data_IF_086648380993
#
_entry.id   IF_086648380993
#
_cell.length_a   1.000
_cell.length_b   1.000
_cell.length_c   1.000
_cell.angle_alpha   90.00
_cell.angle_beta   90.00
_cell.angle_gamma   90.00
#
_symmetry.space_group_name_H-M   'P 1'
#
loop_
_entity.id
_entity.type
_entity.pdbx_description
1 polymer ?
#
# COMPACT_ATOMS: atom_id res chain seq x y z
N UNK A 1 15.82 -1.31 -2.67
CA UNK A 1 15.97 -0.79 -1.46
C UNK A 1 16.01 0.65 -1.89
N UNK A 2 15.11 1.32 -0.98
CA UNK A 2 15.02 2.75 -0.73
C UNK A 2 15.74 3.81 -0.49
N UNK A 3 16.60 4.22 -1.09
CA UNK A 3 17.46 4.94 0.07
C UNK A 3 16.99 6.33 1.11
N UNK A 4 17.26 6.32 2.38
CA UNK A 4 16.60 6.97 3.16
C UNK A 4 17.28 8.14 3.76
N UNK A 5 17.61 9.35 3.35
CA UNK A 5 18.59 10.34 3.56
C UNK A 5 18.23 10.98 5.27
N UNK A 6 18.66 11.18 6.19
CA UNK A 6 18.42 12.41 7.20
C UNK A 6 18.93 13.53 7.08
N UNK A 7 18.41 14.69 7.48
CA UNK A 7 18.69 15.73 7.70
C UNK A 7 17.68 16.41 9.16
N UNK A 8 19.17 17.20 9.79
CA UNK A 8 18.37 18.20 10.59
C UNK A 8 16.93 18.47 10.50
N UNK A 9 16.15 18.80 11.33
CA UNK A 9 14.62 19.28 11.63
C UNK A 9 13.92 18.69 10.32
N UNK A 10 13.83 17.25 10.15
CA UNK A 10 13.33 16.48 9.37
C UNK A 10 12.04 16.31 10.06
N UNK A 11 10.55 16.01 9.99
CA UNK A 11 9.74 15.92 10.61
C UNK A 11 9.09 14.43 10.39
N UNK A 12 10.33 13.81 9.46
CA UNK A 12 10.11 12.64 9.35
C UNK A 12 10.81 10.94 10.14
N UNK A 13 10.52 10.74 10.20
CA UNK A 13 11.89 9.16 10.71
C UNK A 13 11.50 8.42 10.21
N UNK A 14 12.33 8.15 8.67
CA UNK A 14 12.42 6.72 7.94
C UNK A 14 13.75 6.22 8.54
N UNK A 15 13.73 5.03 8.11
CA UNK A 15 14.20 3.83 8.53
C UNK A 15 14.33 2.98 8.07
N UNK A 16 15.17 1.45 8.11
CA UNK A 16 14.46 -0.19 7.58
C UNK A 16 14.62 -0.88 9.22
N UNK A 17 13.57 -1.53 9.32
CA UNK A 17 13.48 -2.88 10.53
C UNK A 17 13.46 -4.24 9.72
N UNK A 18 14.76 -4.63 10.47
CA UNK A 18 14.49 -6.05 10.33
C UNK A 18 13.26 -6.85 10.48
N UNK A 19 12.76 -7.41 9.40
CA UNK A 19 11.50 -8.56 10.03
C UNK A 19 11.81 -9.82 9.93
N UNK A 20 11.27 -11.01 11.52
CA UNK A 20 11.71 -11.60 11.08
C UNK A 20 10.78 -12.97 10.25
N UNK A 21 9.57 -12.36 9.56
CA UNK A 21 8.72 -12.61 8.91
C UNK A 21 8.74 -12.79 7.22
N UNK A 22 9.70 -12.16 6.68
CA UNK A 22 10.53 -11.74 5.46
C UNK A 22 11.85 -12.31 5.75
N UNK A 23 12.34 -12.14 6.95
CA UNK A 23 13.60 -12.42 6.72
C UNK A 23 14.62 -11.09 5.85
N UNK A 24 14.06 -9.86 5.90
CA UNK A 24 14.74 -8.72 5.59
C UNK A 24 14.26 -7.90 6.06
N UNK A 25 14.78 -6.58 5.62
CA UNK A 25 14.58 -5.10 6.22
C UNK A 25 13.21 -4.90 5.05
N UNK A 26 12.42 -3.86 6.19
CA UNK A 26 11.31 -3.60 5.86
C UNK A 26 11.45 -1.91 5.69
N UNK A 27 11.14 -0.88 4.69
CA UNK A 27 11.45 0.72 4.90
C UNK A 27 9.66 0.78 6.11
N UNK A 28 10.12 2.20 6.53
CA UNK A 28 9.11 2.98 7.25
C UNK A 28 9.94 4.63 7.12
N UNK A 29 8.74 5.48 6.82
CA UNK A 29 8.91 6.89 6.67
C UNK A 29 8.70 7.61 8.23
N UNK A 30 8.04 7.09 9.12
CA UNK A 30 7.45 7.41 10.45
C UNK A 30 7.88 6.44 11.50
N UNK A 31 7.75 6.95 12.56
CA UNK A 31 7.61 6.13 13.97
C UNK A 31 6.32 5.26 14.20
N UNK A 32 5.28 5.53 13.59
CA UNK A 32 4.06 5.31 13.61
C UNK A 32 3.72 3.82 12.54
N UNK A 33 4.44 4.23 11.43
CA UNK A 33 4.86 2.98 10.18
C UNK A 33 5.60 1.84 10.82
N UNK A 34 6.78 2.41 11.62
CA UNK A 34 7.62 1.67 12.26
C UNK A 34 6.93 0.52 13.19
N UNK A 35 6.25 1.42 14.03
CA UNK A 35 5.37 0.31 14.86
C UNK A 35 4.27 -0.53 14.45
N UNK A 36 3.77 -0.17 12.94
CA UNK A 36 3.02 -0.92 12.57
C UNK A 36 3.17 -2.48 11.63
N UNK A 37 4.97 -1.81 11.13
CA UNK A 37 6.15 -3.29 10.73
C UNK A 37 5.87 -3.87 12.20
N UNK A 38 6.33 -3.60 13.24
CA UNK A 38 6.44 -4.50 14.34
C UNK A 38 5.51 -5.31 14.66
N UNK A 39 3.87 -4.87 14.54
CA UNK A 39 2.89 -5.19 14.80
C UNK A 39 2.63 -6.79 13.75
N UNK A 40 3.03 -5.93 12.66
CA UNK A 40 3.20 -7.16 11.59
C UNK A 40 3.64 -8.33 11.25
N UNK A 41 5.17 -7.93 11.98
CA UNK A 41 5.98 -9.13 12.30
C UNK A 41 5.97 -9.95 13.59
N UNK A 42 4.95 -9.36 14.55
CA UNK A 42 4.53 -9.45 15.85
C UNK A 42 3.38 -11.07 15.27
N UNK A 43 2.52 -10.77 14.09
CA UNK A 43 1.41 -11.29 13.98
C UNK A 43 1.45 -13.07 13.43
N UNK A 44 1.10 -14.26 14.16
CA UNK A 44 1.64 -15.23 13.14
C UNK A 44 1.00 -15.61 11.41
N UNK A 45 -0.58 -14.47 11.48
CA UNK A 45 -0.86 -14.83 10.69
C UNK A 45 -0.38 -14.02 9.39
N UNK A 46 0.70 -12.94 9.49
CA UNK A 46 1.08 -12.25 8.53
C UNK A 46 2.46 -13.50 8.34
N UNK A 47 2.11 -13.85 6.80
CA UNK A 47 3.35 -14.62 6.21
C UNK A 47 4.43 -13.32 4.97
N UNK A 48 3.73 -12.28 4.99
CA UNK A 48 4.49 -11.45 3.90
C UNK A 48 4.42 -10.06 4.09
N UNK A 49 5.44 -8.99 4.33
CA UNK A 49 4.94 -7.49 4.51
C UNK A 49 6.08 -6.49 3.56
N UNK A 50 5.66 -6.05 2.63
CA UNK A 50 5.69 -5.07 1.40
C UNK A 50 5.93 -3.23 1.87
N UNK A 51 6.83 -3.21 2.26
CA UNK A 51 6.40 -1.32 2.37
C UNK A 51 6.16 -0.62 0.63
N UNK A 52 5.35 0.10 0.72
CA UNK A 52 5.27 0.60 -0.60
C UNK A 52 4.74 -0.19 -1.91
N UNK A 53 3.97 -0.93 -2.19
CA UNK A 53 4.06 -2.32 -3.12
C UNK A 53 4.08 -2.11 -4.55
N UNK A 54 2.91 -0.36 -4.60
CA UNK A 54 2.50 -0.50 -5.64
C UNK A 54 1.85 1.35 -5.90
N UNK A 55 1.66 1.76 -6.68
CA UNK A 55 1.13 2.76 -7.17
C UNK A 55 -0.49 2.98 -7.43
N UNK A 56 -1.23 3.32 -6.46
CA UNK A 56 -2.64 3.52 -7.48
C UNK A 56 -2.95 5.36 -7.46
N UNK A 57 -3.48 5.10 -8.97
CA UNK A 57 -3.79 6.12 -9.86
C UNK A 57 -5.05 6.52 -9.82
N UNK A 58 -5.99 7.58 -9.35
CA UNK A 58 -7.32 7.84 -9.28
C UNK A 58 -7.78 9.04 -9.78
N UNK A 59 -9.02 9.61 -9.66
CA UNK A 59 -9.59 10.93 -9.62
C UNK A 59 -9.91 10.83 -8.30
N UNK A 60 -9.97 12.40 -8.06
CA UNK A 60 -9.88 12.23 -6.22
C UNK A 60 -11.27 13.24 -6.43
N UNK A 61 -12.51 13.38 -6.20
CA UNK A 61 -13.78 14.10 -6.88
C UNK A 61 -13.56 15.37 -5.95
N UNK A 62 -13.28 14.72 -4.54
CA UNK A 62 -13.22 16.31 -3.60
C UNK A 62 -12.31 17.36 -3.52
N UNK A 63 -11.37 17.32 -4.87
CA UNK A 63 -10.09 18.24 -5.32
C UNK A 63 -10.25 18.86 -6.22
N UNK A 64 -11.04 18.25 -6.92
CA UNK A 64 -11.66 18.77 -8.49
C UNK A 64 -10.43 18.14 -9.77
N UNK A 65 -10.36 17.00 -10.31
CA UNK A 65 -10.06 16.58 -11.23
C UNK A 65 -8.43 16.13 -11.26
N UNK A 66 -7.99 16.21 -9.99
CA UNK A 66 -6.28 16.38 -9.99
C UNK A 66 -6.09 14.75 -9.76
N UNK A 67 -5.91 13.68 -10.98
CA UNK A 67 -5.42 12.54 -11.12
C UNK A 67 -4.57 12.37 -9.71
N UNK A 68 -4.51 11.85 -8.70
CA UNK A 68 -3.72 11.68 -7.71
C UNK A 68 -2.99 10.07 -7.87
N UNK A 69 -1.58 10.17 -7.00
CA UNK A 69 -0.89 9.05 -6.97
C UNK A 69 -0.53 9.15 -5.97
N UNK A 70 -0.61 7.70 -5.05
CA UNK A 70 -0.44 7.24 -3.85
C UNK A 70 -0.34 6.10 -3.46
N UNK A 71 1.23 5.73 -2.97
CA UNK A 71 1.53 4.09 -2.82
C UNK A 71 1.38 3.80 -1.27
N UNK A 72 0.27 2.98 -1.14
CA UNK A 72 0.07 2.50 0.37
C UNK A 72 1.19 2.64 1.04
N UNK A 73 1.05 2.43 2.81
CA UNK A 73 2.54 2.19 3.27
C UNK A 73 2.65 0.69 3.25
N UNK A 74 2.04 -0.19 3.26
CA UNK A 74 2.23 -1.54 3.29
C UNK A 74 0.98 -2.34 2.35
N UNK A 75 1.92 -3.54 2.39
CA UNK A 75 0.96 -4.60 1.90
C UNK A 75 0.97 -5.83 2.51
N UNK A 76 0.51 -6.56 3.49
CA UNK A 76 0.42 -7.86 3.99
C UNK A 76 -0.17 -8.71 3.41
N UNK A 77 0.82 -9.86 3.55
CA UNK A 77 0.19 -11.25 2.84
C UNK A 77 0.02 -12.19 4.12
N UNK A 78 -1.16 -12.72 4.11
CA UNK A 78 -1.56 -13.39 5.41
C UNK A 78 -1.91 -14.93 5.05
N UNK A 79 -1.55 -15.50 6.14
CA UNK A 79 -1.56 -17.21 6.14
C UNK A 79 -2.66 -18.02 5.21
N UNK A 80 -4.15 -17.31 4.98
CA UNK A 80 -4.67 -17.92 4.38
C UNK A 80 -4.94 -17.36 2.86
N UNK A 81 -4.10 -17.02 2.85
CA UNK A 81 -4.19 -16.19 0.95
C UNK A 81 -4.74 -14.86 0.71
N UNK A 82 -5.39 -14.18 1.92
CA UNK A 82 -5.89 -13.22 1.57
C UNK A 82 -4.69 -12.06 2.11
N UNK A 83 -4.94 -10.68 1.17
CA UNK A 83 -4.20 -9.57 1.45
C UNK A 83 -4.84 -8.28 1.84
N UNK A 84 -3.96 -7.70 2.75
CA UNK A 84 -4.14 -6.78 2.92
C UNK A 84 -3.53 -5.46 2.84
N UNK A 85 -4.27 -3.87 2.45
CA UNK A 85 -3.59 -2.70 1.97
C UNK A 85 -3.89 -1.89 3.42
N UNK A 86 -2.62 -1.37 3.87
CA UNK A 86 -2.40 -0.37 5.02
C UNK A 86 -2.01 0.63 4.68
N UNK A 87 -2.64 1.36 4.81
CA UNK A 87 -2.17 2.99 5.21
C UNK A 87 -2.19 3.56 6.72
N UNK A 88 -1.16 4.26 6.83
CA UNK A 88 -0.95 4.59 8.16
C UNK A 88 -0.86 6.72 7.92
N UNK A 89 -1.76 6.79 9.45
CA UNK A 89 -2.08 7.55 9.52
C UNK A 89 -2.13 8.06 10.67
N UNK A 90 -1.89 9.47 11.52
CA UNK A 90 -1.99 10.16 13.04
C UNK A 90 -3.32 9.58 13.00
N UNK A 91 -4.26 9.45 13.50
CA UNK A 91 -5.67 9.79 14.42
C UNK A 91 -6.42 10.95 14.02
N UNK A 92 -5.64 12.11 13.95
CA UNK A 92 -6.03 13.65 13.95
C UNK A 92 -6.21 13.81 12.75
N UNK A 93 -5.58 12.96 11.48
CA UNK A 93 -5.55 12.86 10.02
C UNK A 93 -7.02 12.19 9.23
N UNK A 94 -7.29 11.21 10.15
CA UNK A 94 -8.40 10.13 9.75
C UNK A 94 -9.28 10.82 9.02
N UNK A 95 -9.83 12.09 9.81
CA UNK A 95 -11.09 12.45 9.24
C UNK A 95 -10.47 13.93 8.32
N UNK A 96 -9.21 14.09 7.98
CA UNK A 96 -9.17 15.39 7.12
C UNK A 96 -8.95 15.32 5.51
N UNK A 97 -8.99 14.05 5.44
CA UNK A 97 -9.13 13.31 3.83
C UNK A 97 -9.59 12.42 3.65
N UNK A 98 -10.66 12.62 2.54
CA UNK A 98 -11.81 11.27 2.30
C UNK A 98 -10.44 10.34 2.01
N UNK A 99 -11.00 9.21 2.07
CA UNK A 99 -10.22 8.18 1.66
C UNK A 99 -10.19 7.84 0.21
N UNK A 100 -8.84 7.47 -0.44
CA UNK A 100 -8.73 7.67 -1.50
C UNK A 100 -9.36 6.09 -2.25
N UNK A 101 -10.29 6.49 -3.27
CA UNK A 101 -11.49 5.69 -3.85
C UNK A 101 -10.71 4.89 -5.32
N UNK A 102 -9.50 4.17 -5.43
CA UNK A 102 -9.54 3.95 -6.88
C UNK A 102 -10.77 3.77 -7.61
N UNK A 103 -10.27 4.11 -8.89
CA UNK A 103 -11.89 3.81 -9.61
C UNK A 103 -11.65 2.61 -10.30
N UNK A 104 -12.90 1.39 -9.48
CA UNK A 104 -13.08 0.29 -9.99
C UNK A 104 -12.83 -0.20 -11.64
N UNK A 105 -11.87 -1.39 -11.21
CA UNK A 105 -11.53 -1.48 -13.07
C UNK A 105 -12.72 -2.74 -13.15
N UNK A 106 -13.59 -1.67 -14.35
CA UNK A 106 -15.20 -2.44 -14.68
C UNK A 106 -14.03 -3.47 -15.38
N UNK A 107 -13.93 -4.62 -14.82
CA UNK A 107 -13.48 -6.12 -15.72
C UNK A 107 -15.07 -6.70 -16.95
N UNK A 108 -14.69 -5.63 -17.87
CA UNK A 108 -15.73 -5.84 -19.14
C UNK A 108 -15.54 -7.66 -19.75
N UNK A 109 -16.51 -8.27 -19.04
CA UNK A 109 -16.55 -9.55 -19.53
C UNK A 109 -17.43 -9.71 -20.65
N UNK A 110 -16.52 -10.13 -21.81
CA UNK A 110 -16.19 -9.96 -23.33
C UNK A 110 -15.62 -11.46 -23.35
N UNK A 111 -16.45 -12.43 -22.74
CA UNK A 111 -16.44 -13.93 -23.05
C UNK A 111 -17.94 -13.74 -24.29
N UNK A 112 -17.81 -14.07 -25.47
CA UNK A 112 -18.80 -13.97 -26.53
C UNK A 112 -18.15 -13.71 -28.04
N UNK A 113 -18.14 -15.13 -28.13
CA UNK A 113 -18.00 -15.99 -29.70
C UNK A 113 -17.58 -15.41 -30.95
N UNK A 114 -17.37 -15.55 -32.05
CA UNK A 114 -16.98 -16.20 -33.36
C UNK A 114 -16.32 -17.09 -33.51
N UNK A 115 -16.55 -17.98 -33.81
CA UNK A 115 -16.48 -19.12 -34.69
C UNK A 115 -16.94 -18.71 -35.83
N UNK A 116 -16.25 -18.44 -36.99
CA UNK A 116 -16.46 -18.73 -38.01
C UNK A 116 -15.66 -18.86 -38.85
N UNK A 117 -15.48 -20.58 -39.59
CA UNK A 117 -14.68 -20.65 -41.01
C UNK A 117 -15.39 -19.85 -42.22
N UNK A 118 -14.07 -19.59 -43.09
CA UNK A 118 -14.19 -20.33 -44.04
C UNK A 118 -13.57 -19.59 -45.46
N UNK A 119 -12.27 -20.56 -45.86
CA UNK A 119 -11.84 -20.76 -47.32
C UNK A 119 -10.46 -19.96 -47.60
#
# INVERSE_FOLDING_TARGET
MREFAWHPHQGNYPGWLWTATTGSFVGYESLLERDRVLLADFDPAVVGIVSQPFWISGRDEACGEVRRRHAPDYLLSLRDGCHVVVGVKPAADDEARPPFIPARRQDSADRGRSVNASR
#
